data_IF_720303812773
#
_entry.id   IF_720303812773
#
_cell.length_a   1.000
_cell.length_b   1.000
_cell.length_c   1.000
_cell.angle_alpha   90.00
_cell.angle_beta   90.00
_cell.angle_gamma   90.00
#
_symmetry.space_group_name_H-M   'P 1'
#
loop_
_entity.id
_entity.type
_entity.pdbx_description
1 polymer ?
#
# COMPACT_ATOMS: atom_id res chain seq x y z
N UNK A 1 36.09 -76.86 -7.41
CA UNK A 1 35.87 -76.10 -7.95
C UNK A 1 34.62 -75.39 -7.40
N UNK A 2 34.87 -74.59 -6.51
CA UNK A 2 33.32 -73.38 -5.95
C UNK A 2 33.12 -72.09 -6.59
N UNK A 3 32.04 -72.15 -7.21
CA UNK A 3 31.78 -70.81 -7.79
C UNK A 3 31.19 -69.78 -6.53
N UNK A 4 31.66 -68.35 -6.45
CA UNK A 4 31.05 -67.78 -5.66
C UNK A 4 30.17 -67.03 -6.50
N UNK A 5 29.26 -66.73 -5.69
CA UNK A 5 28.43 -66.01 -6.26
C UNK A 5 28.03 -64.61 -5.42
N UNK A 6 28.51 -63.55 -6.36
CA UNK A 6 28.19 -62.01 -5.95
C UNK A 6 26.65 -61.88 -5.82
N UNK A 7 26.15 -60.75 -4.78
CA UNK A 7 25.45 -60.33 -4.92
C UNK A 7 25.31 -58.96 -4.80
N UNK A 8 24.85 -58.31 -5.93
CA UNK A 8 24.82 -56.91 -6.06
C UNK A 8 24.44 -56.33 -5.24
N UNK A 9 24.03 -55.07 -4.24
CA UNK A 9 23.04 -54.27 -3.38
C UNK A 9 22.87 -53.17 -4.55
N UNK A 10 21.85 -53.18 -5.25
CA UNK A 10 21.16 -51.53 -5.82
C UNK A 10 20.55 -51.04 -4.83
N UNK A 11 21.82 -49.48 -4.74
CA UNK A 11 21.28 -48.61 -3.61
C UNK A 11 20.10 -47.20 -4.15
N UNK A 12 18.59 -48.19 -4.32
CA UNK A 12 17.73 -46.79 -4.89
C UNK A 12 18.05 -45.05 -3.99
N UNK A 13 18.94 -44.39 -4.44
CA UNK A 13 18.67 -43.07 -4.05
C UNK A 13 17.29 -42.26 -4.47
N UNK A 14 16.54 -42.28 -3.87
CA UNK A 14 15.05 -41.64 -3.65
C UNK A 14 15.68 -39.72 -3.73
N UNK A 15 15.79 -38.85 -4.69
CA UNK A 15 15.89 -38.17 -4.73
C UNK A 15 14.43 -36.94 -4.22
N UNK A 16 14.06 -36.52 -3.07
CA UNK A 16 13.20 -36.00 -2.83
C UNK A 16 13.07 -34.15 -3.06
N UNK A 17 12.48 -34.39 -4.65
CA UNK A 17 12.28 -33.26 -5.54
C UNK A 17 11.58 -32.17 -4.33
N UNK A 18 13.20 -30.75 -4.14
CA UNK A 18 11.36 -29.81 -3.40
C UNK A 18 10.79 -29.66 -4.43
N UNK A 19 9.60 -29.08 -4.74
CA UNK A 19 8.78 -28.83 -5.76
C UNK A 19 8.73 -27.16 -5.15
N UNK A 20 9.72 -26.33 -5.46
CA UNK A 20 9.68 -24.56 -4.91
C UNK A 20 8.13 -24.22 -5.69
N UNK A 21 6.93 -24.39 -5.06
CA UNK A 21 5.78 -23.47 -5.36
C UNK A 21 6.50 -22.46 -5.11
N UNK A 22 6.36 -21.17 -7.31
CA UNK A 22 6.02 -20.38 -7.24
C UNK A 22 4.93 -19.56 -6.83
N UNK A 23 4.57 -18.71 -5.76
CA UNK A 23 3.50 -17.85 -5.40
C UNK A 23 3.04 -17.32 -6.74
N UNK A 24 1.79 -17.76 -7.31
CA UNK A 24 1.50 -16.83 -8.17
C UNK A 24 0.50 -15.49 -8.05
N UNK A 25 1.16 -14.63 -9.16
CA UNK A 25 0.20 -13.43 -9.09
C UNK A 25 -0.84 -13.50 -9.82
N UNK A 26 -2.25 -12.97 -9.87
CA UNK A 26 -2.87 -13.39 -10.90
C UNK A 26 -3.65 -12.03 -11.26
N UNK A 27 -2.89 -12.19 -12.24
CA UNK A 27 -3.37 -10.75 -13.63
C UNK A 27 -4.73 -10.64 -13.95
N UNK A 28 -5.74 -9.99 -13.93
CA UNK A 28 -7.20 -9.82 -14.65
C UNK A 28 -7.99 -9.80 -13.70
N UNK A 29 -7.68 -9.93 -12.74
CA UNK A 29 -8.33 -9.57 -11.45
C UNK A 29 -9.49 -8.28 -11.56
N UNK A 30 -10.52 -8.07 -11.18
CA UNK A 30 -11.43 -6.90 -11.27
C UNK A 30 -12.29 -6.98 -10.21
N UNK A 31 -12.07 -5.97 -9.38
CA UNK A 31 -12.87 -5.73 -7.93
C UNK A 31 -14.31 -4.58 -8.37
N UNK A 32 -15.23 -4.89 -7.96
CA UNK A 32 -16.36 -4.38 -7.59
C UNK A 32 -16.57 -2.88 -6.73
N UNK A 33 -16.15 -1.48 -7.22
CA UNK A 33 -16.23 -0.68 -5.95
C UNK A 33 -17.57 0.86 -6.70
N UNK A 34 -17.78 1.24 -5.98
CA UNK A 34 -18.37 2.74 -6.44
C UNK A 34 -18.42 3.75 -6.21
N UNK A 35 -19.17 4.42 -7.21
CA UNK A 35 -18.63 5.62 -7.55
C UNK A 35 -19.49 6.76 -6.87
N UNK A 36 -18.91 7.93 -6.44
CA UNK A 36 -19.82 9.23 -5.39
C UNK A 36 -21.36 9.19 -5.05
N UNK A 37 -21.82 9.06 -6.83
CA UNK A 37 -23.07 8.81 -7.13
C UNK A 37 -23.91 7.48 -6.92
N UNK A 38 -22.97 6.24 -6.05
CA UNK A 38 -23.33 5.34 -5.52
C UNK A 38 -23.63 4.13 -7.04
N UNK A 39 -23.59 4.50 -8.19
CA UNK A 39 -23.05 3.88 -9.16
C UNK A 39 -22.11 2.47 -8.87
N UNK A 40 -22.40 1.19 -9.15
CA UNK A 40 -21.01 0.40 -9.29
C UNK A 40 -20.05 0.65 -10.86
N UNK A 41 -18.52 0.33 -10.06
CA UNK A 41 -17.57 1.16 -10.90
C UNK A 41 -16.49 -0.63 -10.52
N UNK A 42 -16.01 -1.07 -11.91
CA UNK A 42 -15.07 -2.09 -11.84
C UNK A 42 -13.57 -1.36 -12.16
N UNK A 43 -12.64 -1.80 -11.17
CA UNK A 43 -11.26 -1.78 -11.51
C UNK A 43 -10.52 -2.97 -11.17
N UNK A 44 -9.81 -3.03 -12.59
CA UNK A 44 -8.57 -3.83 -12.75
C UNK A 44 -7.89 -3.96 -11.07
N UNK A 45 -7.53 -4.96 -10.55
CA UNK A 45 -6.13 -5.30 -9.50
C UNK A 45 -5.53 -6.72 -10.23
N UNK A 46 -4.56 -6.58 -9.07
CA UNK A 46 -3.17 -7.77 -8.59
C UNK A 46 -3.37 -7.99 -7.30
N UNK A 47 -3.52 -9.69 -7.60
CA UNK A 47 -3.79 -10.69 -6.39
C UNK A 47 -2.62 -11.48 -6.45
N UNK A 48 -1.93 -11.02 -4.91
CA UNK A 48 -0.61 -11.93 -4.60
C UNK A 48 -0.92 -13.25 -3.86
N UNK A 49 -0.58 -14.19 -3.70
CA UNK A 49 -0.75 -14.81 -2.18
C UNK A 49 0.01 -15.74 -2.22
N UNK A 50 0.42 -16.14 -0.70
CA UNK A 50 1.45 -17.34 -0.37
C UNK A 50 0.97 -18.63 -0.62
N UNK A 51 2.03 -19.35 -0.75
CA UNK A 51 2.11 -20.72 -0.80
C UNK A 51 1.37 -21.06 0.52
N UNK A 52 0.24 -22.33 -0.18
CA UNK A 52 -0.21 -23.18 1.43
C UNK A 52 -1.85 -22.57 1.53
N UNK A 53 -2.41 -23.62 2.41
CA UNK A 53 -3.44 -23.44 2.82
C UNK A 53 -4.47 -21.89 3.20
N UNK A 54 -3.73 -21.20 4.08
CA UNK A 54 -3.73 -20.10 4.70
C UNK A 54 -4.82 -20.58 6.25
N UNK A 55 -5.68 -20.09 6.84
CA UNK A 55 -6.00 -18.72 6.29
C UNK A 55 -4.26 -17.27 6.47
N UNK A 56 -4.35 -16.58 5.72
CA UNK A 56 -3.23 -15.56 5.88
C UNK A 56 -3.89 -14.13 5.97
N UNK A 57 -3.11 -13.03 6.93
CA UNK A 57 -3.57 -11.86 6.94
C UNK A 57 -3.23 -11.22 5.80
N UNK A 58 -3.58 -10.45 5.52
CA UNK A 58 -3.58 -9.71 4.12
C UNK A 58 -3.56 -7.84 4.29
N UNK A 59 -2.74 -7.37 3.15
CA UNK A 59 -2.63 -6.07 3.14
C UNK A 59 -3.07 -5.30 1.49
N UNK A 60 -3.68 -4.53 1.65
CA UNK A 60 -4.22 -3.73 0.35
C UNK A 60 -3.10 -2.64 0.28
N UNK A 61 -2.61 -2.74 -0.63
CA UNK A 61 -1.83 -1.34 -1.47
C UNK A 61 -1.90 -0.56 -2.25
N UNK A 62 -2.56 0.84 -1.72
CA UNK A 62 -2.44 1.81 -2.73
C UNK A 62 -1.99 2.63 -3.10
N UNK A 63 -1.43 2.45 -4.50
CA UNK A 63 -0.32 3.12 -5.34
C UNK A 63 -0.33 4.66 -5.56
N UNK A 64 0.84 5.04 -5.86
CA UNK A 64 1.51 6.29 -5.75
C UNK A 64 0.58 7.00 -6.81
N UNK A 65 0.77 8.33 -7.16
CA UNK A 65 0.07 9.42 -8.48
C UNK A 65 0.93 8.65 -9.38
N UNK A 66 1.72 7.53 -10.07
CA UNK A 66 2.44 7.80 -11.21
C UNK A 66 1.44 5.88 -11.60
N UNK A 67 0.14 5.98 -11.02
CA UNK A 67 -0.25 4.45 -10.93
C UNK A 67 0.14 3.19 -11.38
N UNK A 68 -0.42 2.28 -11.63
CA UNK A 68 0.52 1.39 -11.59
C UNK A 68 1.00 0.13 -13.44
N UNK A 69 0.68 1.74 -14.43
CA UNK A 69 0.90 1.65 -15.60
C UNK A 69 2.21 1.64 -15.73
N UNK A 70 3.16 1.93 -17.19
CA UNK A 70 4.35 1.75 -17.66
C UNK A 70 5.28 3.04 -16.52
N UNK A 71 4.69 4.43 -16.35
CA UNK A 71 4.94 5.15 -15.37
C UNK A 71 5.47 5.03 -13.88
N UNK A 72 5.17 3.74 -13.68
CA UNK A 72 4.69 3.42 -12.40
C UNK A 72 6.12 3.67 -11.79
N UNK A 73 6.22 3.93 -10.33
CA UNK A 73 7.81 3.98 -10.04
C UNK A 73 8.43 2.90 -9.23
N UNK A 74 7.85 1.74 -9.58
CA UNK A 74 7.94 0.25 -8.73
C UNK A 74 7.70 -0.40 -7.75
N UNK A 75 7.73 0.73 -6.64
CA UNK A 75 7.35 0.99 -5.41
C UNK A 75 5.90 0.13 -5.24
N UNK A 76 4.79 0.09 -5.47
CA UNK A 76 3.87 -0.41 -4.98
C UNK A 76 4.32 -2.36 -5.21
N UNK A 77 4.83 -2.86 -7.06
CA UNK A 77 5.45 -4.13 -6.71
C UNK A 77 6.42 -4.61 -5.85
N UNK A 78 7.44 -3.88 -5.79
CA UNK A 78 8.63 -3.78 -4.77
C UNK A 78 7.87 -3.98 -3.14
N UNK A 79 6.93 -3.61 -2.10
CA UNK A 79 6.16 -3.86 -1.14
C UNK A 79 5.35 -5.07 -1.42
N UNK A 80 4.89 -5.34 -2.48
CA UNK A 80 3.97 -6.78 -2.31
C UNK A 80 4.83 -7.81 -2.59
N UNK A 81 6.22 -7.58 -3.35
CA UNK A 81 6.94 -8.70 -2.90
C UNK A 81 7.81 -9.10 -1.51
N UNK A 82 7.70 -7.72 -0.65
CA UNK A 82 8.24 -7.80 0.91
C UNK A 82 6.75 -8.55 1.48
N UNK A 83 6.38 -8.16 1.59
CA UNK A 83 4.94 -8.55 2.70
C UNK A 83 4.43 -10.00 2.01
N UNK A 84 4.64 -10.32 0.25
CA UNK A 84 4.40 -12.01 0.13
C UNK A 84 5.57 -12.58 0.88
N UNK A 85 6.74 -12.18 0.86
CA UNK A 85 7.69 -12.84 1.83
C UNK A 85 7.45 -13.22 3.25
N UNK A 86 6.95 -12.35 3.78
CA UNK A 86 6.29 -12.60 4.96
C UNK A 86 4.93 -12.96 5.32
N UNK A 87 4.56 -13.63 4.06
CA UNK A 87 3.05 -14.54 4.13
C UNK A 87 1.69 -13.26 4.45
N UNK A 88 1.70 -12.15 3.80
CA UNK A 88 0.41 -11.85 3.63
C UNK A 88 0.15 -11.72 2.30
N UNK A 89 -1.18 -12.39 1.98
CA UNK A 89 -1.86 -11.89 0.91
C UNK A 89 -2.08 -10.21 0.59
N UNK A 90 -1.61 -10.07 -0.38
CA UNK A 90 -1.32 -8.57 -1.24
C UNK A 90 -2.70 -8.60 -1.86
N UNK A 91 -3.25 -7.35 -2.36
CA UNK A 91 -3.89 -6.82 -3.46
C UNK A 91 -3.08 -5.29 -3.65
N UNK A 92 -3.25 -5.04 -4.91
CA UNK A 92 -3.47 -3.81 -5.56
C UNK A 92 -4.23 -3.19 -6.06
N UNK A 93 -5.23 -2.74 -5.98
CA UNK A 93 -6.22 -1.97 -6.90
C UNK A 93 -5.59 -0.84 -7.98
N UNK A 94 -6.05 -1.03 -9.07
CA UNK A 94 -5.65 0.13 -9.87
C UNK A 94 -7.07 1.45 -10.24
N UNK A 95 -6.89 2.18 -9.80
CA UNK A 95 -7.94 3.40 -8.93
C UNK A 95 -7.68 3.85 -10.40
N UNK A 96 -7.28 3.73 -11.29
CA UNK A 96 -6.66 4.87 -12.77
C UNK A 96 -6.97 4.59 -13.93
N UNK A 97 -6.44 3.55 -14.10
CA UNK A 97 -6.35 3.17 -15.60
C UNK A 97 -7.63 3.20 -16.01
N UNK A 98 -9.15 2.76 -15.88
CA UNK A 98 -10.05 2.72 -15.93
C UNK A 98 -11.04 4.22 -15.98
N UNK A 99 -10.79 4.88 -14.90
CA UNK A 99 -10.87 6.47 -14.99
C UNK A 99 -9.92 7.40 -15.50
N UNK A 100 -9.21 7.24 -17.11
CA UNK A 100 -8.67 7.51 -18.26
C UNK A 100 -7.56 8.20 -17.86
N UNK A 101 -6.62 7.58 -16.50
CA UNK A 101 -5.41 8.04 -15.97
C UNK A 101 -4.36 6.78 -15.97
N UNK A 102 -4.10 5.85 -17.72
CA UNK A 102 -3.48 4.84 -17.00
C UNK A 102 -1.70 5.07 -16.83
N UNK A 103 -1.45 6.24 -17.21
CA UNK A 103 0.34 7.20 -17.41
C UNK A 103 0.35 7.49 -15.61
N UNK A 104 -0.99 7.82 -15.07
CA UNK A 104 -0.89 8.26 -13.84
C UNK A 104 -1.35 9.97 -13.68
N UNK A 105 -1.25 10.68 -12.13
CA UNK A 105 -1.51 12.10 -12.40
C UNK A 105 -0.39 12.94 -11.83
N UNK A 106 0.39 12.32 -11.62
CA UNK A 106 1.75 13.10 -11.07
C UNK A 106 2.54 14.29 -11.78
N UNK A 107 1.91 14.35 -12.87
CA UNK A 107 2.27 16.14 -13.61
C UNK A 107 1.28 16.53 -14.13
N UNK A 108 -0.52 15.89 -13.88
CA UNK A 108 -1.59 16.22 -14.33
C UNK A 108 -1.93 17.71 -13.54
N UNK A 109 -2.43 18.44 -13.66
CA UNK A 109 -3.22 19.83 -12.83
C UNK A 109 -4.60 20.23 -13.48
N UNK A 110 -5.58 19.44 -14.53
CA UNK A 110 -6.54 19.09 -14.66
C UNK A 110 -7.04 18.96 -13.79
N UNK A 111 -8.91 19.49 -14.12
CA UNK A 111 -9.67 18.84 -12.76
C UNK A 111 -10.34 17.80 -13.15
N UNK A 112 -10.13 16.85 -14.20
CA UNK A 112 -9.96 15.35 -14.04
C UNK A 112 -9.46 14.63 -13.26
N UNK A 113 -8.74 15.55 -12.62
CA UNK A 113 -7.34 14.50 -11.57
C UNK A 113 -8.29 14.27 -10.21
N UNK A 114 -9.52 14.96 -9.78
CA UNK A 114 -10.30 15.07 -8.94
C UNK A 114 -10.83 13.64 -8.94
N UNK A 115 -11.49 13.09 -10.36
CA UNK A 115 -12.12 11.63 -10.64
C UNK A 115 -11.22 10.60 -9.32
N UNK A 116 -10.05 10.77 -9.42
CA UNK A 116 -9.21 9.79 -8.84
C UNK A 116 -8.04 10.59 -7.52
N UNK A 117 -8.98 11.19 -6.70
CA UNK A 117 -8.36 12.45 -5.34
C UNK A 117 -8.03 10.84 -4.46
N UNK A 118 -7.27 11.39 -3.70
CA UNK A 118 -7.03 10.45 -2.41
C UNK A 118 -8.38 10.31 -1.58
N UNK A 119 -9.70 11.17 -1.56
CA UNK A 119 -10.63 11.15 -1.21
C UNK A 119 -11.50 9.99 -1.51
N UNK A 120 -11.46 9.84 -3.23
CA UNK A 120 -12.81 8.86 -4.29
C UNK A 120 -11.70 8.00 -4.10
N UNK A 121 -10.53 7.51 -3.89
CA UNK A 121 -10.09 6.16 -3.84
C UNK A 121 -10.07 5.54 -2.33
N UNK A 122 -10.90 6.11 -1.23
CA UNK A 122 -11.43 5.45 0.19
C UNK A 122 -11.77 4.18 -0.46
N UNK A 123 -13.28 4.85 -1.53
CA UNK A 123 -14.01 3.53 -1.96
C UNK A 123 -13.59 2.29 -2.15
N UNK A 124 -12.18 2.43 -2.81
CA UNK A 124 -11.75 1.29 -3.82
C UNK A 124 -11.08 0.89 -2.75
N UNK A 125 -10.29 1.02 -1.45
CA UNK A 125 -9.28 0.75 -0.50
C UNK A 125 -10.33 -0.28 -0.04
N UNK A 126 -11.89 0.11 0.84
CA UNK A 126 -12.90 -0.73 1.04
C UNK A 126 -13.40 -2.04 0.26
N UNK A 127 -13.23 -2.14 -1.36
CA UNK A 127 -13.67 -2.25 -1.94
C UNK A 127 -12.65 -3.37 -1.76
N UNK A 128 -11.25 -3.65 -1.79
CA UNK A 128 -10.76 -4.72 -1.97
C UNK A 128 -10.58 -5.10 -0.78
N UNK A 129 -10.34 -4.52 0.67
CA UNK A 129 -11.02 -5.05 1.78
C UNK A 129 -11.83 -5.85 1.93
N UNK A 130 -13.46 -5.69 1.14
CA UNK A 130 -14.53 -6.50 1.62
C UNK A 130 -14.09 -7.62 0.22
N UNK A 131 -13.65 -7.49 -0.48
CA UNK A 131 -13.74 -8.72 -1.71
C UNK A 131 -12.14 -9.55 -0.79
N UNK A 132 -11.30 -9.00 -0.30
CA UNK A 132 -10.25 -9.88 0.22
C UNK A 132 -11.27 -10.73 1.57
N UNK A 133 -12.24 -10.12 1.92
CA UNK A 133 -13.14 -11.24 2.93
C UNK A 133 -13.77 -12.31 2.53
N UNK A 134 -13.68 -12.32 1.22
CA UNK A 134 -14.56 -13.03 0.06
C UNK A 134 -13.77 -14.20 -0.08
N UNK A 135 -12.61 -14.48 0.29
CA UNK A 135 -11.54 -15.40 0.31
C UNK A 135 -11.26 -16.31 1.09
N UNK A 136 -11.58 -17.50 1.33
CA UNK A 136 -11.35 -18.76 1.98
C UNK A 136 -10.07 -19.05 2.38
N UNK A 137 -8.92 -18.19 2.26
CA UNK A 137 -7.30 -17.84 2.62
C UNK A 137 -6.77 -16.74 3.10
N UNK A 138 -8.08 -16.33 3.30
CA UNK A 138 -7.77 -14.71 3.89
C UNK A 138 -8.34 -14.67 5.19
N UNK A 139 -7.79 -14.01 6.07
CA UNK A 139 -8.06 -13.95 7.56
C UNK A 139 -8.60 -12.48 7.23
N UNK A 140 -9.83 -12.80 7.33
CA UNK A 140 -10.64 -11.34 6.81
C UNK A 140 -10.44 -10.32 8.00
N UNK A 141 -10.33 -10.31 9.40
CA UNK A 141 -9.92 -10.08 10.60
C UNK A 141 -9.18 -9.33 10.66
N UNK A 142 -7.63 -9.79 10.10
CA UNK A 142 -6.54 -8.92 9.70
C UNK A 142 -6.07 -8.70 8.49
N UNK A 143 -6.59 -7.67 8.12
CA UNK A 143 -6.47 -6.63 7.21
C UNK A 143 -6.09 -5.42 7.10
N UNK A 144 -4.57 -5.37 6.68
CA UNK A 144 -3.77 -4.13 6.77
C UNK A 144 -4.13 -3.03 5.27
N UNK A 145 -3.71 -1.85 5.80
CA UNK A 145 -3.87 -0.70 4.63
C UNK A 145 -2.52 0.07 4.24
N UNK A 146 -2.20 -0.07 3.20
CA UNK A 146 -0.60 0.47 2.82
C UNK A 146 -0.20 1.57 1.62
N UNK A 147 -0.17 2.73 1.54
CA UNK A 147 0.29 3.07 -0.19
C UNK A 147 1.20 4.32 0.51
N UNK A 148 1.63 4.93 -0.65
CA UNK A 148 2.65 5.84 -0.98
C UNK A 148 2.31 7.10 -1.78
N UNK A 149 2.47 8.12 -0.80
CA UNK A 149 2.44 9.04 -1.45
C UNK A 149 1.20 9.98 -2.26
N UNK A 150 0.72 10.16 -3.34
CA UNK A 150 -0.59 9.83 -3.51
C UNK A 150 -1.57 8.52 -2.62
N UNK A 151 -0.76 7.29 -2.63
CA UNK A 151 -1.87 6.54 -2.37
C UNK A 151 -1.54 6.28 -0.48
N UNK A 152 -0.91 6.93 0.14
CA UNK A 152 -0.22 7.69 1.37
C UNK A 152 -1.13 8.17 1.69
N UNK A 153 -1.82 9.49 1.14
CA UNK A 153 -2.99 10.56 1.39
C UNK A 153 -3.93 9.72 1.20
N UNK A 154 -4.89 8.65 0.52
CA UNK A 154 -5.45 7.90 0.33
C UNK A 154 -5.59 7.32 1.99
N UNK A 155 -4.73 6.47 1.95
CA UNK A 155 -4.58 5.90 3.25
C UNK A 155 -5.23 6.49 4.70
N UNK A 156 -4.20 7.89 4.69
CA UNK A 156 -4.95 8.77 5.89
C UNK A 156 -6.43 8.67 6.02
N UNK A 157 -7.08 9.39 4.70
CA UNK A 157 -8.16 9.21 4.27
C UNK A 157 -9.05 8.05 4.71
N UNK A 158 -8.67 7.19 4.11
CA UNK A 158 -9.37 5.68 4.54
C UNK A 158 -9.37 5.85 5.99
N UNK A 159 -8.67 5.61 7.04
CA UNK A 159 -8.42 5.72 8.59
C UNK A 159 -9.09 6.65 8.94
N UNK A 160 -10.00 7.91 8.70
CA UNK A 160 -10.47 8.60 9.18
C UNK A 160 -11.97 8.62 8.43
N UNK A 161 -12.35 7.56 7.79
CA UNK A 161 -13.31 8.06 6.59
C UNK A 161 -14.80 7.71 7.54
N UNK A 162 -15.73 8.60 7.11
CA UNK A 162 -17.47 8.38 7.59
C UNK A 162 -17.56 6.76 7.14
N UNK A 163 -18.81 6.76 8.09
CA UNK A 163 -19.36 4.92 7.51
C UNK A 163 -19.99 5.11 6.55
N UNK A 164 -20.53 6.07 6.00
CA UNK A 164 -21.28 6.05 4.64
C UNK A 164 -20.27 5.56 3.32
N UNK A 165 -18.73 6.06 4.16
CA UNK A 165 -17.57 5.59 2.56
C UNK A 165 -16.89 4.44 3.07
N UNK A 166 -17.46 3.81 4.22
CA UNK A 166 -17.21 2.47 4.33
C UNK A 166 -18.00 1.29 3.77
N UNK A 167 -17.30 0.08 3.24
CA UNK A 167 -18.02 -1.07 3.33
C UNK A 167 -19.59 -0.82 3.38
N UNK A 168 -20.80 -0.59 3.05
CA UNK A 168 -21.92 -0.96 3.27
C UNK A 168 -22.54 -2.11 4.27
N UNK A 169 -21.73 -3.20 3.70
CA UNK A 169 -21.82 -4.36 4.74
C UNK A 169 -21.02 -4.05 5.67
N UNK A 170 -19.78 -3.03 6.22
CA UNK A 170 -19.53 -2.66 7.28
C UNK A 170 -20.72 -2.31 8.48
N UNK A 171 -21.53 -2.78 9.19
CA UNK A 171 -22.33 -2.27 10.52
C UNK A 171 -21.70 -2.24 11.53
N UNK A 172 -20.43 -2.89 11.69
CA UNK A 172 -19.43 -2.65 12.65
C UNK A 172 -18.10 -1.83 13.13
N UNK A 173 -18.06 -0.87 13.87
CA UNK A 173 -16.78 -0.15 13.59
C UNK A 173 -15.33 -1.16 13.88
N UNK A 174 -15.46 -2.67 14.33
CA UNK A 174 -14.01 -4.02 13.63
C UNK A 174 -14.25 -4.07 12.25
N UNK A 175 -15.18 -3.95 11.45
CA UNK A 175 -15.26 -4.19 9.88
C UNK A 175 -14.16 -3.21 8.91
N UNK A 176 -13.74 -2.23 9.58
CA UNK A 176 -12.43 -1.44 9.15
C UNK A 176 -10.99 -2.37 8.74
N UNK A 177 -10.00 -1.76 8.45
CA UNK A 177 -8.93 -2.02 8.21
C UNK A 177 -7.91 -2.04 9.88
N UNK A 178 -7.32 -3.40 10.35
CA UNK A 178 -7.00 -3.45 11.70
C UNK A 178 -5.21 -2.98 11.85
N UNK A 179 -4.92 -2.43 10.83
CA UNK A 179 -3.83 -1.34 11.04
C UNK A 179 -3.27 -0.87 9.65
N UNK A 180 -2.80 0.90 9.91
CA UNK A 180 -2.36 0.84 8.43
C UNK A 180 -1.12 1.96 8.31
N UNK A 181 -0.42 1.70 7.28
CA UNK A 181 1.08 2.21 6.89
C UNK A 181 1.14 3.25 5.77
N UNK A 182 0.98 4.92 6.34
CA UNK A 182 1.42 5.64 4.92
C UNK A 182 2.73 6.03 4.90
N UNK A 183 3.31 6.14 3.61
CA UNK A 183 4.43 5.99 2.66
C UNK A 183 4.26 7.34 2.07
N UNK A 184 4.93 8.41 3.05
CA UNK A 184 5.66 9.64 2.65
C UNK A 184 4.36 10.28 1.85
N UNK A 185 2.90 10.83 3.22
CA UNK A 185 1.62 11.23 2.69
C UNK A 185 1.52 12.89 2.64
N UNK A 186 0.67 13.35 2.15
CA UNK A 186 0.47 14.49 1.99
C UNK A 186 -0.78 14.64 3.46
N UNK A 187 0.15 15.43 4.53
CA UNK A 187 -0.14 15.59 6.00
C UNK A 187 -0.97 16.79 6.07
N UNK A 188 -1.50 17.75 4.99
CA UNK A 188 -2.28 19.15 5.06
C UNK A 188 -4.06 18.77 3.81
N UNK A 189 -4.65 19.53 4.75
CA UNK A 189 -5.93 19.98 4.20
C UNK A 189 -5.90 20.65 3.43
N UNK A 190 -6.34 20.51 2.13
CA UNK A 190 -6.75 21.52 1.05
C UNK A 190 -7.81 20.62 0.27
N UNK A 191 -8.44 21.94 -0.63
CA UNK A 191 -9.48 21.99 -1.36
C UNK A 191 -9.25 20.49 -2.40
N UNK A 192 -10.62 19.34 -1.96
CA UNK A 192 -10.48 18.54 -2.45
C UNK A 192 -10.07 17.35 -2.40
N UNK A 193 -9.26 17.42 -0.99
CA UNK A 193 -8.74 16.42 -0.30
C UNK A 193 -9.19 16.02 0.92
N UNK A 194 -8.00 14.94 1.75
CA UNK A 194 -8.97 14.53 2.99
C UNK A 194 -8.68 16.12 4.23
N UNK A 195 -10.00 16.23 4.54
CA UNK A 195 -9.78 17.26 5.85
C UNK A 195 -8.72 16.17 7.12
N UNK A 196 -7.80 17.30 7.44
CA UNK A 196 -6.97 16.58 8.51
C UNK A 196 -6.86 17.72 9.40
N UNK A 197 -7.52 19.18 9.21
CA UNK A 197 -8.29 19.72 10.43
C UNK A 197 -8.21 19.45 12.11
N UNK A 198 -8.05 19.82 12.88
CA UNK A 198 -8.06 19.09 14.17
C UNK A 198 -7.43 18.42 14.50
N UNK A 199 -7.71 17.83 15.34
CA UNK A 199 -7.20 15.92 15.80
C UNK A 199 -7.36 15.03 14.53
N UNK A 200 -6.47 14.63 14.18
CA UNK A 200 -6.70 13.12 13.10
C UNK A 200 -6.74 12.04 14.14
N UNK A 201 -8.17 11.21 13.77
CA UNK A 201 -8.77 10.29 14.52
C UNK A 201 -8.75 9.29 13.87
N UNK A 202 -7.73 8.26 13.68
CA UNK A 202 -7.78 7.27 13.10
C UNK A 202 -8.27 6.23 13.52
N UNK A 203 -9.37 5.34 12.54
CA UNK A 203 -9.80 4.16 13.31
C UNK A 203 -9.21 2.53 13.74
N UNK A 204 -8.06 3.06 13.26
CA UNK A 204 -6.79 1.39 13.97
C UNK A 204 -5.72 2.12 14.13
N UNK A 205 -4.56 1.89 14.25
CA UNK A 205 -3.10 2.29 14.55
C UNK A 205 -2.07 2.41 13.47
N UNK A 206 -1.95 3.38 12.74
CA UNK A 206 -1.12 3.78 12.10
C UNK A 206 0.14 4.52 11.85
N UNK A 207 0.99 3.90 11.21
CA UNK A 207 2.66 4.43 11.14
C UNK A 207 2.69 5.09 10.03
N UNK A 208 3.08 6.24 9.84
CA UNK A 208 3.75 7.22 8.89
C UNK A 208 5.31 7.26 8.69
N UNK A 209 5.76 7.14 7.40
CA UNK A 209 7.13 6.92 7.02
C UNK A 209 7.66 7.93 6.22
N UNK A 210 8.28 8.65 6.28
CA UNK A 210 8.68 10.21 5.41
C UNK A 210 10.25 10.51 5.34
N UNK A 211 10.52 11.19 4.39
CA UNK A 211 11.97 11.33 4.27
C UNK A 211 11.88 13.17 4.79
N UNK A 212 13.24 13.27 5.63
CA UNK A 212 13.30 14.80 6.33
C UNK A 212 13.27 15.55 4.72
N UNK A 213 14.22 15.41 3.67
CA UNK A 213 14.51 16.47 2.49
C UNK A 213 13.06 16.48 1.83
N UNK A 214 12.02 15.54 1.95
CA UNK A 214 10.59 15.87 1.34
C UNK A 214 9.86 16.86 0.87
N UNK A 215 10.43 17.19 0.12
CA UNK A 215 10.05 18.80 -0.91
C UNK A 215 8.64 18.88 -1.95
N UNK A 216 8.24 17.67 -1.75
CA UNK A 216 6.53 17.63 -2.27
C UNK A 216 5.76 17.47 -1.18
N UNK A 217 5.86 16.07 -0.35
CA UNK A 217 5.02 16.15 1.11
C UNK A 217 5.76 16.57 2.08
N UNK A 218 5.96 17.51 2.19
CA UNK A 218 7.09 18.01 3.65
C UNK A 218 6.91 16.86 5.06
N UNK A 219 7.77 16.74 6.04
CA UNK A 219 7.36 16.21 6.80
C UNK A 219 6.91 16.72 8.25
N UNK A 220 6.63 18.26 8.27
CA UNK A 220 6.79 18.39 9.72
C UNK A 220 5.26 18.84 9.42
N UNK A 221 4.31 18.94 7.93
CA UNK A 221 3.14 18.85 8.73
C UNK A 221 2.74 17.59 9.26
N UNK A 222 3.15 15.90 9.08
CA UNK A 222 3.14 14.73 9.28
C UNK A 222 3.66 14.24 10.76
N UNK A 223 4.70 15.44 11.57
CA UNK A 223 4.83 15.34 12.67
C UNK A 223 3.81 16.24 14.12
N UNK A 224 3.48 17.40 13.18
CA UNK A 224 2.64 18.16 13.90
C UNK A 224 0.50 17.38 13.77
N UNK A 225 0.49 16.96 12.59
CA UNK A 225 0.17 15.52 12.74
C UNK A 225 -1.01 14.43 14.26
N UNK A 226 0.84 13.52 14.03
CA UNK A 226 1.07 12.39 14.58
C UNK A 226 0.76 13.13 15.90
N UNK A 227 1.71 14.35 16.21
CA UNK A 227 1.74 14.70 17.39
C UNK A 227 0.57 14.70 18.15
N UNK A 228 -0.26 15.80 17.96
CA UNK A 228 -1.68 16.33 18.25
C UNK A 228 -2.61 15.06 18.31
N UNK A 229 -2.19 14.52 17.32
CA UNK A 229 -3.45 12.42 17.46
C UNK A 229 -2.82 11.79 18.61
N UNK A 230 -1.29 11.43 19.04
CA UNK A 230 -0.79 11.40 20.18
C UNK A 230 -1.18 11.98 21.40
N UNK A 231 -1.48 13.31 21.74
CA UNK A 231 -1.98 13.96 22.88
C UNK A 231 -3.10 13.51 23.17
N UNK A 232 -3.58 13.48 21.99
CA UNK A 232 -5.23 13.29 22.09
C UNK A 232 -5.61 11.61 22.55
N UNK A 233 -4.48 10.53 22.55
CA UNK A 233 -4.70 8.99 22.85
C UNK A 233 -4.93 8.38 21.65
N UNK A 234 -4.27 8.81 20.45
CA UNK A 234 -4.66 7.83 19.30
C UNK A 234 -3.60 6.97 18.72
N UNK A 235 -3.44 6.07 18.67
CA UNK A 235 -1.89 4.91 17.96
C UNK A 235 -1.65 5.67 16.33
N UNK A 236 -1.12 6.76 16.63
CA UNK A 236 -0.58 7.20 15.57
C UNK A 236 1.27 7.61 15.74
N UNK A 237 2.23 6.45 14.95
CA UNK A 237 3.26 6.84 15.03
C UNK A 237 4.27 7.75 13.87
N UNK A 238 5.27 7.94 13.87
CA UNK A 238 5.91 8.86 12.59
C UNK A 238 7.69 7.97 12.85
N UNK A 239 7.77 7.88 11.64
CA UNK A 239 9.55 7.96 11.32
C UNK A 239 9.61 8.29 10.76
N UNK A 240 11.03 9.50 10.54
CA UNK A 240 11.84 10.28 9.86
C UNK A 240 12.93 10.16 9.41
N UNK A 241 12.97 10.02 8.04
CA UNK A 241 14.38 9.57 7.93
C UNK A 241 15.40 10.44 7.17
N UNK A 242 16.33 10.55 7.86
CA UNK A 242 17.00 11.68 7.52
C UNK A 242 17.48 11.65 5.85
N UNK A 243 17.91 12.72 5.27
CA UNK A 243 18.28 12.68 4.13
C UNK A 243 17.62 12.42 2.71
N UNK A 244 16.50 11.45 3.16
CA UNK A 244 15.67 10.64 2.12
C UNK A 244 14.97 12.12 1.35
N UNK A 245 14.42 11.56 0.44
CA UNK A 245 13.46 12.39 -0.46
C UNK A 245 12.46 12.02 -0.86
N UNK A 246 11.29 12.03 -1.43
CA UNK A 246 9.63 11.72 -1.54
C UNK A 246 10.49 10.34 -2.73
N UNK A 247 9.52 9.64 -2.20
CA UNK A 247 9.34 7.86 -2.64
C UNK A 247 10.82 7.21 -2.33
N UNK A 248 11.36 7.53 -1.12
CA UNK A 248 13.11 6.76 -0.85
C UNK A 248 12.68 5.50 -1.52
N UNK A 249 11.51 4.94 -1.04
CA UNK A 249 11.39 3.32 -1.73
C UNK A 249 11.28 3.05 -3.01
N UNK A 250 11.59 4.09 -3.79
CA UNK A 250 11.47 4.10 -5.72
C UNK A 250 13.15 3.29 -5.81
N UNK A 251 13.16 2.71 -6.97
CA UNK A 251 14.19 2.48 -7.66
C UNK A 251 15.13 3.23 -8.63
N UNK A 252 14.68 4.39 -8.88
CA UNK A 252 15.01 5.64 -9.50
C UNK A 252 16.05 6.09 -8.37
N UNK A 253 16.66 6.48 -9.17
CA UNK A 253 17.96 7.49 -8.49
C UNK A 253 17.50 8.46 -8.35
N UNK A 254 17.74 9.63 -7.26
CA UNK A 254 17.49 11.04 -6.61
C UNK A 254 18.01 11.67 -8.05
N UNK A 255 16.29 12.30 -8.34
CA UNK A 255 16.46 13.58 -9.40
C UNK A 255 15.16 14.52 -9.04
N UNK A 256 15.82 16.15 -9.32
CA UNK A 256 14.36 16.73 -9.24
C UNK A 256 13.58 16.86 -10.66
N UNK A 257 12.30 16.77 -10.57
CA UNK A 257 11.51 16.45 -11.58
C UNK A 257 10.41 18.00 -11.61
N UNK A 258 10.83 18.77 -13.14
CA UNK A 258 9.81 20.17 -12.78
C UNK A 258 8.83 19.84 -13.32
N UNK A 259 8.11 19.03 -13.69
CA UNK A 259 6.77 18.88 -14.59
C UNK A 259 5.95 18.41 -12.89
N UNK A 260 6.00 18.13 -12.01
CA UNK A 260 5.75 17.19 -11.04
C UNK A 260 4.66 18.34 -10.36
N UNK A 261 3.63 18.04 -9.96
CA UNK A 261 2.63 19.39 -9.89
C UNK A 261 2.45 19.02 -8.34
N UNK A 262 3.28 20.36 -7.38
CA UNK A 262 3.51 20.72 -5.83
C UNK A 262 2.85 21.76 -5.67
N UNK A 263 1.83 21.52 -4.65
CA UNK A 263 1.41 22.34 -3.77
C UNK A 263 2.35 22.85 -2.70
N UNK A 264 3.31 22.51 -2.08
CA UNK A 264 4.10 23.23 -1.68
C UNK A 264 5.35 23.95 -2.24
N UNK A 265 5.77 23.85 -3.45
CA UNK A 265 6.22 24.68 -4.63
C UNK A 265 5.90 26.12 -4.73
N UNK A 266 6.66 27.45 -4.62
CA UNK A 266 6.01 28.57 -4.95
C UNK A 266 5.04 28.69 -6.20
N UNK A 267 6.01 27.34 -7.52
CA UNK A 267 5.46 27.88 -8.93
C UNK A 267 4.42 26.78 -9.12
N UNK A 268 3.87 25.85 -7.90
CA UNK A 268 2.87 25.15 -7.94
C UNK A 268 3.77 23.67 -9.18
N UNK A 269 5.18 23.87 -9.34
CA UNK A 269 5.47 22.70 -9.75
C UNK A 269 7.04 22.33 -9.29
N UNK A 270 6.82 20.75 -9.49
CA UNK A 270 8.62 20.55 -9.36
C UNK A 270 8.84 20.06 -7.82
N UNK A 271 9.58 18.84 -8.12
CA UNK A 271 9.47 17.91 -6.57
C UNK A 271 11.45 17.24 -6.97
N UNK A 272 11.61 16.74 -5.59
CA UNK A 272 12.83 16.12 -5.68
C UNK A 272 12.39 14.57 -5.24
N UNK A 273 12.05 13.75 -6.08
CA UNK A 273 11.99 12.16 -6.04
C UNK A 273 13.12 11.01 -6.23
N UNK A 274 13.39 9.96 -5.46
CA UNK A 274 13.80 8.77 -5.70
C UNK A 274 14.74 8.17 -4.41
N UNK A 275 15.08 6.99 -4.53
CA UNK A 275 14.89 5.88 -3.36
C UNK A 275 16.12 5.89 -3.00
N UNK A 276 15.93 6.04 -1.83
CA UNK A 276 17.10 5.79 -0.83
C UNK A 276 17.48 4.46 -0.26
N UNK A 277 18.88 3.65 -0.58
CA UNK A 277 18.69 2.62 -0.14
C UNK A 277 18.77 2.35 1.67
N UNK A 278 19.38 2.84 2.17
CA UNK A 278 18.96 2.92 3.69
C UNK A 278 18.17 3.33 4.42
N UNK A 279 17.07 4.37 4.22
CA UNK A 279 15.73 4.45 4.32
C UNK A 279 14.76 3.04 3.96
N UNK A 280 15.27 2.44 2.31
CA UNK A 280 14.19 1.63 2.05
C UNK A 280 14.74 0.12 2.89
N UNK A 281 15.85 0.03 3.09
CA UNK A 281 16.04 -1.38 3.94
C UNK A 281 15.63 -0.86 5.20
N UNK A 282 15.51 0.15 5.98
CA UNK A 282 15.04 0.28 7.24
C UNK A 282 13.33 0.47 7.41
N UNK A 283 12.96 1.05 6.60
CA UNK A 283 11.51 0.93 5.84
C UNK A 283 10.83 -0.77 5.95
N UNK A 284 11.40 -1.70 5.15
CA UNK A 284 11.11 -2.78 5.72
C UNK A 284 11.13 -3.42 6.71
N UNK A 285 11.75 -3.23 7.58
CA UNK A 285 11.65 -3.66 9.32
C UNK A 285 10.79 -3.23 9.90
N UNK A 286 10.34 -1.86 9.48
CA UNK A 286 9.74 -0.72 10.36
C UNK A 286 7.75 -1.26 9.90
N UNK A 287 7.83 -1.46 8.79
CA UNK A 287 6.44 -1.81 7.68
C UNK A 287 6.17 -3.65 8.47
N UNK A 288 7.20 -4.11 8.54
CA UNK A 288 7.40 -5.11 8.92
C UNK A 288 7.11 -5.83 10.08
N UNK A 289 7.60 -5.35 11.38
CA UNK A 289 7.46 -5.40 12.54
C UNK A 289 6.21 -4.47 13.08
N UNK A 290 5.76 -3.85 11.97
CA UNK A 290 4.67 -2.82 12.53
C UNK A 290 3.48 -3.46 12.52
N UNK A 291 2.89 -4.62 11.23
CA UNK A 291 2.04 -5.21 10.52
C UNK A 291 2.31 -6.81 11.41
N UNK A 292 3.25 -7.11 11.96
CA UNK A 292 3.27 -8.41 12.28
C UNK A 292 2.79 -8.38 13.97
N UNK A 293 2.95 -7.37 14.40
CA UNK A 293 1.96 -6.76 15.65
C UNK A 293 0.87 -7.01 15.29
N UNK A 294 0.29 -6.13 14.88
CA UNK A 294 -1.70 -5.85 14.34
C UNK A 294 -2.32 -6.71 13.83
N UNK A 295 -1.53 -8.05 13.07
CA UNK A 295 -2.12 -8.73 11.69
C UNK A 295 -1.71 -9.78 12.24
N UNK A 296 -0.78 -10.36 12.81
CA UNK A 296 -0.72 -11.90 13.26
C UNK A 296 -0.74 -11.63 14.87
#
# INVERSE_FOLDING_TARGET
>A
MRRRHALAVITLWVSAGVVGGCAGATSGLSITTTTPNGSSEQIPATLSKPDGPGPFPAVVIMHACSGLGPRSSGAPDRWAKELLARRYVVVLPDSFTTRGHPDGVCTDASPSRNDVSPVRRVRDAYAALSYLRTLPYVDGSHVGLMGGSHGGSTTLATMIAPASDRDPLARDKRAGFAAAVALYPGCVTRPGRVDLSGVYEPLAPLLILIGDKDDWTPAEPCRKLTEAAQQAGYPVTIKVYPGAYHSFDSYNPVRYVATRVNANSPSGRGATTGGDPAAWADSIREVGAFFDRYLK
#
